data_IF_733742968454
#
_entry.id   IF_733742968454
#
_cell.length_a   1.000
_cell.length_b   1.000
_cell.length_c   1.000
_cell.angle_alpha   90.00
_cell.angle_beta   90.00
_cell.angle_gamma   90.00
#
_symmetry.space_group_name_H-M   'P 1'
#
loop_
_entity.id
_entity.type
_entity.pdbx_description
1 polymer ?
#
# COMPACT_ATOMS: atom_id res chain seq x y z
N UNK A 1 -6.30 22.85 -28.11
CA UNK A 1 -5.75 20.78 -27.82
C UNK A 1 -7.00 20.63 -26.78
N UNK A 2 -7.49 19.50 -27.31
CA UNK A 2 -8.48 18.76 -26.76
C UNK A 2 -7.73 18.22 -25.41
N UNK A 3 -8.59 18.68 -24.30
CA UNK A 3 -8.96 18.61 -22.84
C UNK A 3 -9.12 17.29 -22.61
N UNK A 4 -9.04 15.92 -23.70
CA UNK A 4 -9.37 14.46 -23.30
C UNK A 4 -8.93 13.54 -23.32
N UNK A 5 -7.84 13.86 -23.99
CA UNK A 5 -6.74 12.82 -24.22
C UNK A 5 -5.77 13.02 -23.08
N UNK A 6 -5.56 12.25 -21.92
CA UNK A 6 -4.70 11.23 -21.30
C UNK A 6 -3.41 11.55 -21.79
N UNK A 7 -2.64 11.90 -21.97
CA UNK A 7 -1.17 11.94 -22.92
C UNK A 7 -0.73 10.30 -22.25
N UNK A 8 -0.44 10.11 -23.68
CA UNK A 8 0.52 8.58 -22.95
C UNK A 8 1.69 9.04 -22.57
N UNK A 9 1.90 9.81 -21.78
CA UNK A 9 3.19 9.69 -20.83
C UNK A 9 3.25 8.99 -19.93
N UNK A 10 4.31 8.33 -19.56
CA UNK A 10 4.52 7.43 -18.75
C UNK A 10 4.94 8.12 -17.11
N UNK A 11 4.31 9.59 -17.45
CA UNK A 11 4.27 10.31 -16.10
C UNK A 11 2.67 10.58 -15.36
N UNK A 12 2.92 10.02 -14.36
CA UNK A 12 1.78 10.06 -13.01
C UNK A 12 1.05 11.61 -12.98
N UNK A 13 2.07 12.63 -12.72
CA UNK A 13 1.52 14.33 -12.64
C UNK A 13 1.25 14.41 -13.90
N UNK A 14 1.65 14.25 -15.04
CA UNK A 14 0.96 14.59 -16.96
C UNK A 14 -0.58 14.16 -16.77
N UNK A 15 -0.45 12.60 -16.35
CA UNK A 15 -1.70 12.04 -16.27
C UNK A 15 -2.84 12.63 -15.93
N UNK A 16 -2.42 13.08 -14.15
CA UNK A 16 -3.14 14.17 -13.73
C UNK A 16 -3.89 15.20 -14.30
N UNK A 17 -2.93 15.94 -14.65
CA UNK A 17 -2.06 17.44 -15.01
C UNK A 17 -1.96 18.06 -13.91
N UNK A 18 -1.17 17.67 -12.67
CA UNK A 18 -0.80 18.46 -12.11
C UNK A 18 1.10 18.69 -12.23
N UNK A 19 1.50 19.14 -10.97
CA UNK A 19 2.56 19.72 -11.23
C UNK A 19 3.50 18.76 -10.00
N UNK A 20 4.61 18.61 -10.17
CA UNK A 20 5.28 17.20 -9.07
C UNK A 20 5.20 17.82 -7.83
N UNK A 21 4.88 19.53 -7.55
CA UNK A 21 4.78 20.08 -5.73
C UNK A 21 3.11 19.82 -5.86
N UNK A 22 2.13 19.51 -6.29
CA UNK A 22 0.82 19.60 -5.91
C UNK A 22 0.55 19.18 -4.88
N UNK A 23 -0.13 20.02 -4.05
CA UNK A 23 -0.74 19.29 -2.36
C UNK A 23 -1.76 18.40 -3.20
N UNK A 24 -2.23 17.21 -1.61
CA UNK A 24 -2.85 15.75 -1.63
C UNK A 24 -4.21 16.62 -2.43
N UNK A 25 -4.48 17.77 -1.35
CA UNK A 25 -5.89 18.28 -1.82
C UNK A 25 -6.21 18.81 -3.75
N UNK A 26 -5.12 19.43 -4.22
CA UNK A 26 -5.10 19.65 -5.54
C UNK A 26 -4.74 18.38 -6.49
N UNK A 27 -3.98 17.66 -6.00
CA UNK A 27 -4.07 16.21 -7.00
C UNK A 27 -5.61 15.58 -6.96
N UNK A 28 -6.33 15.48 -5.79
CA UNK A 28 -8.03 15.13 -5.83
C UNK A 28 -8.80 16.03 -6.98
N UNK A 29 -8.87 17.16 -6.46
CA UNK A 29 -9.40 18.00 -7.78
C UNK A 29 -9.22 17.90 -8.90
N UNK A 30 -8.24 17.54 -9.45
CA UNK A 30 -7.94 17.41 -10.52
C UNK A 30 -8.08 15.49 -11.49
N UNK A 31 -7.87 15.04 -10.31
CA UNK A 31 -8.50 13.95 -10.64
C UNK A 31 -10.29 13.73 -10.80
N UNK A 32 -10.79 14.63 -9.66
CA UNK A 32 -12.00 14.20 -9.82
C UNK A 32 -12.74 15.20 -11.14
N UNK A 33 -12.06 16.04 -11.36
CA UNK A 33 -12.55 17.15 -12.77
C UNK A 33 -12.39 15.80 -14.09
N UNK A 34 -11.14 15.39 -13.97
CA UNK A 34 -10.76 14.25 -15.18
C UNK A 34 -11.65 12.74 -15.13
N UNK A 35 -11.71 12.62 -14.08
CA UNK A 35 -12.95 11.59 -13.60
C UNK A 35 -14.35 11.83 -14.82
N UNK A 36 -15.07 13.47 -14.61
CA UNK A 36 -16.02 13.66 -14.81
C UNK A 36 -16.27 13.62 -16.42
N UNK A 37 -14.65 14.04 -16.94
CA UNK A 37 -14.26 14.32 -18.40
C UNK A 37 -14.73 12.88 -18.89
N UNK A 38 -14.17 11.80 -18.08
CA UNK A 38 -14.12 9.90 -18.49
C UNK A 38 -15.31 9.79 -18.35
N UNK A 39 -16.27 10.31 -17.69
CA UNK A 39 -17.71 9.78 -17.61
C UNK A 39 -18.62 9.08 -18.97
N UNK A 40 -18.74 7.79 -19.25
CA UNK A 40 -19.52 7.66 -20.44
C UNK A 40 -20.57 8.20 -20.92
N UNK A 41 -21.38 9.07 -20.37
CA UNK A 41 -22.79 10.22 -20.73
C UNK A 41 -21.84 11.23 -20.98
N UNK A 42 -20.73 11.82 -21.14
CA UNK A 42 -20.35 13.09 -21.60
C UNK A 42 -19.66 12.14 -23.11
N UNK A 43 -18.87 11.27 -23.00
CA UNK A 43 -18.49 10.75 -24.08
C UNK A 43 -19.06 10.34 -25.41
N UNK A 44 -20.35 9.77 -24.97
CA UNK A 44 -21.34 9.28 -26.23
C UNK A 44 -21.60 9.88 -26.90
N UNK A 45 -20.96 11.43 -27.59
CA UNK A 45 -20.83 12.58 -28.23
C UNK A 45 -19.66 13.03 -29.03
N UNK A 46 -18.45 11.58 -28.57
CA UNK A 46 -17.39 11.56 -29.13
C UNK A 46 -16.93 9.87 -29.72
N UNK A 47 -16.40 9.73 -31.08
CA UNK A 47 -15.87 8.76 -31.39
C UNK A 47 -14.20 7.77 -30.67
N UNK A 48 -14.63 8.02 -29.31
CA UNK A 48 -13.69 7.47 -28.60
C UNK A 48 -14.48 6.01 -28.20
N UNK A 49 -13.35 4.95 -28.21
CA UNK A 49 -14.16 3.34 -27.87
C UNK A 49 -13.93 3.36 -27.07
N UNK A 50 -15.04 2.24 -26.13
CA UNK A 50 -15.34 1.95 -24.71
C UNK A 50 -13.97 1.71 -23.97
N UNK A 51 -13.75 0.82 -24.54
CA UNK A 51 -12.00 0.10 -24.20
C UNK A 51 -10.71 1.12 -24.24
N UNK A 52 -10.64 2.46 -24.64
CA UNK A 52 -9.70 3.75 -24.74
C UNK A 52 -10.38 4.51 -23.04
N UNK A 53 -11.62 4.39 -22.97
CA UNK A 53 -12.39 5.48 -22.19
C UNK A 53 -11.79 4.53 -20.61
N UNK A 54 -12.03 2.66 -20.42
CA UNK A 54 -11.60 2.02 -19.55
C UNK A 54 -9.84 2.21 -19.27
N UNK A 55 -9.55 2.15 -20.47
CA UNK A 55 -7.71 2.06 -19.90
C UNK A 55 -7.32 3.56 -19.46
N UNK A 56 -7.49 4.55 -20.39
CA UNK A 56 -7.58 5.76 -19.33
C UNK A 56 -8.22 5.90 -17.79
N UNK A 57 -9.34 5.47 -17.68
CA UNK A 57 -9.48 5.45 -16.45
C UNK A 57 -8.94 4.68 -15.50
N UNK A 58 -8.48 3.92 -16.17
CA UNK A 58 -7.51 2.79 -15.08
C UNK A 58 -5.99 3.78 -14.89
N UNK A 59 -5.51 4.05 -15.68
CA UNK A 59 -3.72 4.57 -15.58
C UNK A 59 -4.37 6.34 -14.98
N UNK A 60 -5.76 7.04 -15.04
CA UNK A 60 -5.83 8.30 -14.28
C UNK A 60 -6.37 7.47 -12.53
N UNK A 61 -7.08 6.47 -12.58
CA UNK A 61 -7.01 5.58 -11.11
C UNK A 61 -5.56 5.48 -10.68
N UNK A 62 -4.68 4.92 -11.24
CA UNK A 62 -3.20 4.47 -10.75
C UNK A 62 -2.61 5.56 -10.22
N UNK A 63 -2.61 6.56 -11.25
CA UNK A 63 -2.20 7.72 -10.51
C UNK A 63 -2.04 8.39 -9.86
N UNK A 64 -3.70 8.35 -9.45
CA UNK A 64 -4.27 8.99 -8.21
C UNK A 64 -3.62 7.90 -6.73
N UNK A 65 -3.97 6.65 -6.92
CA UNK A 65 -3.55 6.08 -5.98
C UNK A 65 -2.17 6.15 -5.41
N UNK A 66 -0.86 6.38 -6.49
CA UNK A 66 -0.01 6.77 -5.93
C UNK A 66 0.43 8.01 -5.68
N UNK A 67 -0.22 9.16 -6.01
CA UNK A 67 0.21 10.39 -5.96
C UNK A 67 -0.64 10.79 -4.69
N UNK A 68 -1.65 10.17 -4.26
CA UNK A 68 -2.03 10.25 -2.86
C UNK A 68 -1.24 10.12 -1.71
N UNK A 69 -0.52 8.56 -1.66
CA UNK A 69 0.32 8.09 -0.83
C UNK A 69 1.64 8.97 -0.79
N UNK A 70 1.72 9.17 0.70
CA UNK A 70 3.00 9.95 0.10
C UNK A 70 4.66 9.13 0.07
N UNK A 71 4.69 7.96 0.89
CA UNK A 71 5.15 6.57 0.76
C UNK A 71 5.24 6.27 -0.73
N UNK A 72 4.32 5.88 -1.18
CA UNK A 72 4.13 5.52 -3.06
C UNK A 72 4.68 6.32 -3.51
N UNK A 73 4.90 8.04 -2.97
CA UNK A 73 4.69 8.86 -4.29
C UNK A 73 6.31 9.34 -4.00
N UNK A 74 7.13 8.85 -2.90
CA UNK A 74 8.31 9.17 -2.92
C UNK A 74 9.05 7.65 -3.41
N UNK A 75 8.53 6.90 -3.86
CA UNK A 75 8.55 5.49 -4.68
C UNK A 75 8.78 5.80 -5.81
N UNK A 76 7.63 6.50 -6.31
CA UNK A 76 7.64 6.65 -7.68
C UNK A 76 8.68 7.56 -7.93
N UNK A 77 9.17 8.84 -7.37
CA UNK A 77 9.85 9.76 -7.75
C UNK A 77 11.78 9.07 -7.70
N UNK A 78 11.65 8.68 -6.65
CA UNK A 78 12.72 7.63 -6.97
C UNK A 78 12.79 6.95 -8.32
N UNK A 79 11.53 5.70 -8.62
CA UNK A 79 12.09 5.33 -9.97
C UNK A 79 12.24 6.04 -11.19
N UNK A 80 11.31 7.20 -10.93
CA UNK A 80 11.93 8.69 -11.67
C UNK A 80 13.26 9.01 -12.15
N UNK A 81 13.99 9.16 -10.70
CA UNK A 81 15.33 9.90 -10.90
C UNK A 81 16.49 8.14 -11.08
N UNK A 82 16.00 7.15 -10.66
CA UNK A 82 17.60 6.10 -11.25
C UNK A 82 16.94 5.80 -12.62
N UNK A 83 15.79 6.19 -13.69
CA UNK A 83 16.10 5.86 -14.78
C UNK A 83 15.74 4.25 -15.08
N UNK A 84 15.35 3.38 -14.34
CA UNK A 84 14.98 2.48 -14.55
C UNK A 84 13.55 1.94 -15.41
N UNK A 85 14.30 2.58 -16.89
CA UNK A 85 13.55 1.94 -17.62
C UNK A 85 12.67 0.61 -17.73
N UNK A 86 13.78 -0.55 -17.63
CA UNK A 86 13.69 -2.07 -17.67
C UNK A 86 12.68 -2.55 -17.07
N UNK A 87 11.70 -1.74 -16.06
CA UNK A 87 10.74 -2.26 -15.17
C UNK A 87 9.54 -1.50 -14.92
N UNK A 88 8.16 -1.59 -15.18
CA UNK A 88 6.86 -1.21 -15.31
C UNK A 88 6.73 -0.75 -13.51
N UNK A 89 6.52 0.64 -13.39
CA UNK A 89 6.58 1.31 -12.58
C UNK A 89 5.59 0.08 -11.55
N UNK A 90 4.35 -0.34 -11.85
CA UNK A 90 3.51 -1.41 -11.57
C UNK A 90 4.07 -2.12 -10.65
N UNK A 91 5.03 -2.89 -11.72
CA UNK A 91 5.55 -4.10 -11.23
C UNK A 91 6.61 -3.42 -9.92
N UNK A 92 7.46 -2.88 -10.32
CA UNK A 92 8.41 -1.90 -9.24
C UNK A 92 7.51 -2.06 -7.66
N UNK A 93 6.50 -1.05 -7.86
CA UNK A 93 5.74 -1.07 -6.92
C UNK A 93 4.93 -2.34 -6.29
N UNK A 94 4.52 -3.48 -6.86
CA UNK A 94 4.09 -4.79 -6.52
C UNK A 94 5.50 -5.54 -5.60
N UNK A 95 6.22 -5.19 -6.46
CA UNK A 95 7.58 -6.07 -5.22
C UNK A 95 7.77 -5.27 -4.20
N UNK A 96 7.79 -3.68 -3.72
CA UNK A 96 8.10 -3.51 -2.30
C UNK A 96 6.80 -3.72 -1.63
N UNK A 97 5.13 -3.76 -2.07
CA UNK A 97 4.24 -4.23 -1.16
C UNK A 97 4.87 -5.96 -0.83
N UNK A 98 5.28 -7.00 -1.65
CA UNK A 98 5.54 -8.32 -1.18
C UNK A 98 6.53 -8.31 -0.62
N UNK A 99 7.63 -7.51 -0.67
CA UNK A 99 8.26 -7.62 0.35
C UNK A 99 7.91 -7.26 1.92
N UNK A 100 7.47 -6.41 1.87
CA UNK A 100 6.55 -5.64 3.28
C UNK A 100 5.88 -7.00 3.74
N UNK A 101 4.94 -7.78 2.72
CA UNK A 101 4.12 -9.23 3.05
C UNK A 101 4.82 -10.33 3.44
N UNK A 102 5.96 -10.31 3.05
CA UNK A 102 7.33 -11.41 3.27
C UNK A 102 7.82 -11.10 5.14
N UNK A 103 8.12 -9.58 5.13
CA UNK A 103 8.62 -9.40 6.66
C UNK A 103 7.28 -8.90 7.59
N UNK A 104 6.15 -9.59 7.16
CA UNK A 104 4.99 -9.41 8.50
C UNK A 104 5.27 -10.60 9.25
N UNK A 105 6.00 -11.57 8.89
CA UNK A 105 6.51 -12.77 10.43
C UNK A 105 7.44 -12.00 11.44
N UNK A 106 7.83 -11.42 11.00
CA UNK A 106 9.07 -10.86 11.27
C UNK A 106 8.78 -9.31 12.45
N UNK A 107 8.00 -8.73 11.99
CA UNK A 107 7.93 -7.25 12.60
C UNK A 107 7.31 -7.71 14.47
N UNK A 108 7.88 -7.92 15.32
CA UNK A 108 7.59 -7.58 17.01
C UNK A 108 6.97 -6.28 16.70
N UNK A 109 5.18 -6.37 16.86
CA UNK A 109 4.35 -4.97 16.93
C UNK A 109 5.19 -4.78 18.52
N UNK A 110 5.85 -3.24 18.81
CA UNK A 110 6.16 -2.61 19.88
C UNK A 110 5.13 -2.72 20.94
N UNK A 111 5.14 -3.92 21.31
CA UNK A 111 3.61 -3.92 22.71
C UNK A 111 4.04 -2.67 23.67
N UNK A 112 3.15 -1.92 23.20
CA UNK A 112 2.54 -0.47 23.95
C UNK A 112 2.90 -0.46 25.39
N UNK A 113 3.77 0.37 25.96
CA UNK A 113 4.52 0.49 26.86
C UNK A 113 3.58 0.31 28.09
N UNK A 114 3.01 -0.91 28.82
CA UNK A 114 2.28 -1.20 30.14
C UNK A 114 3.32 -0.03 30.88
N UNK A 115 2.21 1.25 31.60
CA UNK A 115 2.69 2.02 33.13
C UNK A 115 2.78 0.72 33.84
N UNK A 116 3.69 0.47 34.28
CA UNK A 116 4.32 0.00 35.98
C UNK A 116 2.95 0.19 36.63
N UNK A 117 2.40 -1.42 37.17
CA UNK A 117 2.05 -1.65 38.33
C UNK A 117 3.43 -2.08 38.73
N UNK A 118 4.31 -1.50 40.05
CA UNK A 118 5.24 -1.87 41.04
C UNK A 118 4.30 -3.56 41.81
N UNK A 119 5.04 -4.58 41.47
CA UNK A 119 4.47 -5.52 41.95
C UNK A 119 5.84 -5.94 43.05
N UNK A 120 5.53 -5.33 44.24
CA UNK A 120 6.46 -6.13 45.57
C UNK A 120 6.41 -7.19 45.58
N UNK A 121 7.39 -8.06 44.56
CA UNK A 121 8.10 -9.56 45.29
C UNK A 121 8.26 -9.84 46.61
N UNK A 122 7.34 -10.76 47.32
CA UNK A 122 8.18 -10.52 49.04
C UNK A 122 8.55 -12.32 48.31
N UNK A 123 10.16 -12.55 48.64
CA UNK A 123 10.59 -13.30 48.54
C UNK A 123 10.00 -14.58 49.86
N UNK A 124 9.40 -15.57 49.61
CA UNK A 124 9.00 -16.96 49.84
C UNK A 124 9.71 -17.86 49.47
N UNK A 125 10.55 -18.35 50.08
CA UNK A 125 11.52 -19.17 49.75
C UNK A 125 11.62 -21.32 49.17
N UNK A 126 12.43 -21.40 48.85
CA UNK A 126 12.38 -22.71 48.27
C UNK A 126 11.63 -23.99 48.36
N UNK A 127 11.11 -24.08 46.83
CA UNK A 127 10.15 -25.50 46.74
C UNK A 127 11.26 -25.40 45.08
N UNK A 128 11.69 -26.50 45.18
CA UNK A 128 11.79 -27.13 44.11
C UNK A 128 10.61 -27.36 42.74
N UNK A 129 11.15 -27.37 41.34
CA UNK A 129 10.30 -27.19 40.26
C UNK A 129 9.46 -28.61 40.15
N UNK A 130 8.36 -28.31 40.26
CA UNK A 130 7.46 -29.82 40.19
C UNK A 130 6.75 -29.56 38.76
N UNK A 131 7.46 -30.14 37.85
CA UNK A 131 6.56 -30.13 36.32
C UNK A 131 5.30 -30.13 36.40
N UNK A 132 4.63 -29.27 35.62
CA UNK A 132 2.92 -28.92 35.75
C UNK A 132 2.48 -30.25 34.76
N UNK A 133 1.88 -30.98 35.63
CA UNK A 133 1.44 -32.17 34.96
C UNK A 133 -0.08 -32.00 34.85
N UNK A 134 -0.65 -31.24 33.90
CA UNK A 134 -1.50 -30.89 32.69
C UNK A 134 -1.97 -32.10 32.27
N UNK A 135 -3.10 -32.36 32.06
CA UNK A 135 -3.85 -33.30 31.26
C UNK A 135 -3.46 -33.48 29.63
N UNK A 136 -2.81 -32.43 29.03
CA UNK A 136 -2.45 -31.99 27.68
C UNK A 136 -0.69 -32.52 27.69
N UNK A 137 -0.02 -32.08 28.98
CA UNK A 137 1.48 -32.49 29.13
C UNK A 137 1.70 -34.39 29.00
N UNK A 138 0.45 -34.59 29.72
CA UNK A 138 -0.11 -36.41 29.91
C UNK A 138 0.43 -37.18 28.26
N UNK A 139 -0.80 -36.37 27.43
CA UNK A 139 -1.53 -36.76 26.31
C UNK A 139 -0.01 -36.89 25.75
N UNK A 140 0.38 -36.27 25.45
CA UNK A 140 1.99 -35.85 24.75
C UNK A 140 2.72 -36.90 24.88
N UNK A 141 3.30 -37.64 26.07
CA UNK A 141 3.99 -38.06 26.87
C UNK A 141 3.39 -40.24 26.00
N UNK A 142 2.51 -39.68 26.36
CA UNK A 142 1.84 -41.47 25.68
C UNK A 142 1.14 -41.38 24.41
N UNK A 143 1.22 -40.82 23.56
CA UNK A 143 1.56 -40.85 22.13
C UNK A 143 2.38 -41.90 21.58
N UNK A 144 1.93 -42.58 21.15
CA UNK A 144 2.72 -44.01 20.20
C UNK A 144 2.31 -44.10 19.07
N UNK A 145 2.75 -44.18 18.00
CA UNK A 145 2.76 -43.96 16.74
C UNK A 145 2.36 -45.37 16.21
#
# INVERSE_FOLDING_TARGET
>A
MSFLEINDCNNLYQIIGCSKNATFDQILVEYKQKALLLHPDKIKNKNISEDEIKENFQKLQFAKDILTNPQKRKHYDLWMDVGFSEFSLQEWMNNQEKLQQTLHWGQQKEKGKLKGISAECKDRGNESWKGCNSPTSRAFREYKI
#
